data_IF_157128617940
#
_entry.id   IF_157128617940
#
_cell.length_a   1.000
_cell.length_b   1.000
_cell.length_c   1.000
_cell.angle_alpha   90.00
_cell.angle_beta   90.00
_cell.angle_gamma   90.00
#
_symmetry.space_group_name_H-M   'P 1'
#
loop_
_entity.id
_entity.type
_entity.pdbx_description
1 polymer ?
#
# COMPACT_ATOMS: atom_id res chain seq x y z
N UNK A 1 8.17 1.27 -12.99
CA UNK A 1 9.14 1.57 -11.90
C UNK A 1 10.87 0.67 -12.80
N UNK A 2 11.77 1.06 -13.36
CA UNK A 2 12.91 0.27 -13.69
C UNK A 2 13.47 0.23 -12.00
N UNK A 3 13.63 -1.02 -11.72
CA UNK A 3 14.56 -1.76 -10.79
C UNK A 3 16.54 -1.31 -11.69
N UNK A 4 16.53 -0.23 -11.52
CA UNK A 4 17.88 -0.55 -11.95
C UNK A 4 19.19 -0.25 -11.30
N UNK A 5 19.70 -1.62 -11.05
CA UNK A 5 20.58 -1.86 -9.69
C UNK A 5 21.70 -1.75 -10.66
N UNK A 6 21.99 -0.42 -10.90
CA UNK A 6 23.33 0.45 -11.41
C UNK A 6 23.30 1.58 -10.29
N UNK A 7 24.79 1.18 -9.32
CA UNK A 7 25.36 2.53 -8.76
C UNK A 7 25.02 3.34 -9.52
N UNK A 8 23.77 4.45 -9.38
CA UNK A 8 23.19 5.90 -9.36
C UNK A 8 24.41 6.94 -8.87
N UNK A 9 25.23 7.14 -9.59
CA UNK A 9 26.62 8.32 -9.28
C UNK A 9 25.33 9.26 -9.14
N UNK A 10 24.78 9.81 -8.43
CA UNK A 10 23.99 10.86 -8.06
C UNK A 10 25.15 12.02 -7.98
N UNK A 11 25.06 13.37 -9.04
CA UNK A 11 25.47 14.43 -8.53
C UNK A 11 24.32 15.14 -7.83
N UNK A 12 24.14 14.55 -6.52
CA UNK A 12 22.93 15.49 -5.61
C UNK A 12 22.58 13.94 -4.60
N UNK A 13 21.71 14.56 -3.33
CA UNK A 13 21.17 14.31 -2.43
C UNK A 13 20.47 13.16 -2.70
N UNK A 14 20.28 12.06 -3.51
CA UNK A 14 19.57 10.90 -3.67
C UNK A 14 20.04 9.46 -2.73
N UNK A 15 19.48 9.44 -1.77
CA UNK A 15 19.44 7.95 -1.29
C UNK A 15 18.93 7.34 -1.46
N UNK A 16 19.23 5.59 -1.67
CA UNK A 16 17.86 4.35 -1.87
C UNK A 16 18.26 4.14 -0.26
N UNK A 17 16.75 3.67 -0.27
CA UNK A 17 16.73 4.06 1.41
C UNK A 17 15.92 1.93 1.73
N UNK A 18 15.60 1.37 0.11
CA UNK A 18 15.06 0.16 0.44
C UNK A 18 16.11 -0.84 0.44
N UNK A 19 15.93 -2.00 0.92
CA UNK A 19 16.68 -2.82 1.01
C UNK A 19 17.78 -3.34 -1.15
N UNK A 20 19.24 -3.46 -0.74
CA UNK A 20 19.29 -4.49 -1.22
C UNK A 20 19.03 -5.65 -1.55
N UNK A 21 17.42 -6.16 -2.07
CA UNK A 21 17.01 -7.15 -2.18
C UNK A 21 16.82 -7.66 -3.61
N UNK A 22 17.82 -8.42 -4.55
CA UNK A 22 17.31 -8.80 -6.23
C UNK A 22 15.95 -9.55 -6.30
N UNK A 23 15.60 -10.43 -5.09
CA UNK A 23 14.45 -11.22 -5.47
C UNK A 23 12.92 -10.54 -5.08
N UNK A 24 13.31 -9.47 -4.69
CA UNK A 24 11.98 -8.66 -4.56
C UNK A 24 11.89 -7.31 -4.92
N UNK A 25 10.69 -6.84 -5.32
CA UNK A 25 10.09 -5.22 -5.65
C UNK A 25 9.92 -4.67 -4.41
N UNK A 26 10.81 -3.41 -4.48
CA UNK A 26 9.94 -2.80 -3.51
C UNK A 26 9.46 -1.31 -4.11
N UNK A 27 8.01 -0.64 -3.56
CA UNK A 27 7.32 0.28 -4.03
C UNK A 27 6.45 0.54 -3.14
N UNK A 28 5.81 2.20 -3.20
CA UNK A 28 4.92 2.39 -2.57
C UNK A 28 3.93 2.69 -3.80
N UNK A 29 2.31 2.96 -3.06
CA UNK A 29 1.60 3.55 -4.03
C UNK A 29 1.29 4.48 -4.72
N UNK A 30 0.04 5.36 -4.80
CA UNK A 30 0.26 5.94 -6.10
C UNK A 30 0.53 7.56 -5.32
N UNK A 31 0.96 8.89 -5.99
CA UNK A 31 1.56 9.80 -6.42
C UNK A 31 1.12 10.78 -4.89
N UNK A 32 -0.43 10.29 -5.26
CA UNK A 32 -1.61 11.48 -4.34
C UNK A 32 -1.64 10.73 -2.63
N UNK A 33 -0.74 10.44 -2.07
CA UNK A 33 -0.01 9.45 -0.36
C UNK A 33 0.89 9.95 -0.34
N UNK A 34 1.47 10.50 1.03
CA UNK A 34 2.74 10.68 1.32
C UNK A 34 3.26 9.25 1.79
N UNK A 35 4.38 8.39 1.75
CA UNK A 35 4.71 7.54 2.44
C UNK A 35 5.51 7.68 3.40
N UNK A 36 5.97 9.27 4.06
CA UNK A 36 5.93 9.80 5.24
C UNK A 36 4.91 9.59 6.17
N UNK A 37 5.79 9.50 7.46
CA UNK A 37 4.86 9.88 8.18
C UNK A 37 5.21 11.36 8.37
N UNK A 38 4.24 12.00 9.89
CA UNK A 38 4.66 13.87 9.94
C UNK A 38 5.92 13.66 10.54
N UNK A 39 7.07 12.82 11.21
CA UNK A 39 8.38 13.06 11.60
C UNK A 39 8.81 13.21 10.46
N UNK A 40 9.06 12.63 9.41
CA UNK A 40 9.67 12.39 8.50
C UNK A 40 11.31 10.97 8.53
N UNK A 41 10.99 10.72 9.65
CA UNK A 41 11.69 9.42 10.16
C UNK A 41 11.20 8.05 9.15
N UNK A 42 9.77 7.65 9.34
CA UNK A 42 9.09 6.31 9.22
C UNK A 42 8.89 6.45 7.94
N UNK A 43 9.02 5.49 7.05
CA UNK A 43 8.34 5.38 5.37
C UNK A 43 7.54 4.24 5.44
N UNK A 44 6.18 4.28 4.77
CA UNK A 44 5.58 3.02 4.67
C UNK A 44 6.13 2.55 3.00
N UNK A 45 6.32 0.87 2.92
CA UNK A 45 7.09 0.70 1.40
C UNK A 45 6.48 -0.71 1.39
N UNK A 46 5.76 -1.02 -0.20
CA UNK A 46 5.40 -2.25 -0.22
C UNK A 46 6.55 -3.04 -0.76
N UNK A 47 6.28 -4.52 -0.60
CA UNK A 47 7.42 -5.71 -0.78
C UNK A 47 6.24 -6.60 -1.32
N UNK A 48 6.73 -6.96 -2.87
CA UNK A 48 6.00 -8.13 -3.35
C UNK A 48 6.84 -8.69 -4.05
N UNK A 49 6.58 -10.14 -4.97
CA UNK A 49 7.68 -10.42 -5.42
C UNK A 49 8.10 -10.25 -6.73
N UNK A 50 7.04 -10.22 -7.56
CA UNK A 50 7.24 -9.50 -9.22
C UNK A 50 5.63 -8.68 -9.15
N UNK A 51 5.92 -7.38 -9.83
CA UNK A 51 5.37 -6.44 -10.47
C UNK A 51 5.07 -6.51 -11.70
N UNK A 52 5.76 -7.38 -12.81
CA UNK A 52 5.61 -7.24 -14.06
C UNK A 52 4.98 -8.46 -14.67
N UNK A 53 5.19 -9.91 -14.48
CA UNK A 53 5.23 -11.00 -15.07
C UNK A 53 4.11 -11.80 -14.34
N UNK A 54 3.64 -11.58 -13.38
CA UNK A 54 2.72 -11.89 -12.47
C UNK A 54 1.31 -11.79 -13.02
N UNK A 55 0.55 -12.54 -13.75
CA UNK A 55 -1.54 -12.27 -14.36
C UNK A 55 -1.63 -11.91 -12.54
N UNK A 56 -2.76 -11.41 -12.69
CA UNK A 56 -3.75 -10.66 -11.85
C UNK A 56 -4.54 -12.55 -11.38
N UNK A 57 -4.86 -12.51 -9.89
CA UNK A 57 -4.67 -11.82 -9.04
C UNK A 57 -2.99 -11.87 -8.76
N UNK A 58 -2.46 -11.00 -8.38
CA UNK A 58 -1.21 -10.88 -7.90
C UNK A 58 -0.51 -11.53 -6.55
N UNK A 59 -0.72 -12.14 -6.30
CA UNK A 59 -0.25 -12.54 -4.99
C UNK A 59 -0.55 -11.80 -3.35
N UNK A 60 0.64 -11.89 -2.72
CA UNK A 60 0.22 -11.29 -1.38
C UNK A 60 1.55 -10.02 -1.54
N UNK A 61 1.25 -9.01 -1.45
CA UNK A 61 2.54 -8.28 -1.26
C UNK A 61 2.62 -7.83 0.86
N UNK A 62 3.79 -7.69 1.19
CA UNK A 62 3.95 -7.56 2.38
C UNK A 62 4.27 -5.63 2.56
N UNK A 63 3.69 -5.03 3.73
CA UNK A 63 3.99 -3.80 3.96
C UNK A 63 4.91 -3.52 5.07
N UNK A 64 5.99 -2.87 4.78
CA UNK A 64 6.88 -2.52 5.39
C UNK A 64 6.65 -1.05 6.64
N UNK A 65 7.85 -1.12 7.32
CA UNK A 65 8.13 0.00 8.17
C UNK A 65 9.39 0.53 7.82
N UNK A 66 9.92 1.59 7.39
CA UNK A 66 11.81 1.71 7.11
C UNK A 66 11.83 2.78 8.22
N UNK A 67 12.72 2.72 8.86
CA UNK A 67 13.37 3.77 9.75
C UNK A 67 14.58 4.62 9.75
N UNK A 68 14.39 5.62 8.35
CA UNK A 68 15.30 6.16 8.01
C UNK A 68 16.33 6.34 8.15
N UNK A 69 16.06 7.08 10.02
CA UNK A 69 17.22 7.28 11.21
C UNK A 69 18.21 6.40 11.30
N UNK A 70 17.62 4.86 11.76
CA UNK A 70 18.23 3.60 11.96
C UNK A 70 18.60 2.80 10.97
N UNK A 71 19.50 3.39 10.05
CA UNK A 71 20.49 2.84 9.09
C UNK A 71 19.32 2.24 7.98
N UNK A 72 18.33 3.22 7.63
CA UNK A 72 17.00 2.25 7.00
C UNK A 72 16.43 0.79 7.49
N UNK A 73 16.32 0.65 9.03
CA UNK A 73 16.19 -0.55 9.60
C UNK A 73 14.47 -0.59 9.26
N UNK A 74 14.59 -2.27 8.21
CA UNK A 74 13.06 -2.36 8.01
C UNK A 74 11.91 -2.99 9.11
N UNK A 75 11.29 -2.65 9.22
CA UNK A 75 10.04 -3.53 9.96
C UNK A 75 8.97 -4.11 8.99
N UNK A 76 8.44 -5.70 9.04
CA UNK A 76 7.50 -5.83 8.91
C UNK A 76 6.35 -6.03 9.02
N UNK A 77 5.23 -5.46 8.61
CA UNK A 77 4.05 -4.52 9.49
C UNK A 77 2.42 -5.59 9.71
N UNK A 78 2.41 -5.64 8.24
CA UNK A 78 1.33 -6.72 7.78
C UNK A 78 1.40 -7.21 6.04
N UNK A 79 0.80 -8.17 5.96
CA UNK A 79 0.60 -8.96 4.73
C UNK A 79 -0.81 -9.02 4.61
N UNK A 80 -0.88 -8.33 2.87
CA UNK A 80 -2.26 -8.19 2.41
C UNK A 80 -2.28 -9.12 0.64
N UNK A 81 -3.55 -9.71 -0.07
CA UNK A 81 -3.53 -10.13 -0.82
C UNK A 81 -3.92 -9.05 -1.57
N UNK A 82 -4.42 -7.77 -0.92
CA UNK A 82 -5.69 -6.75 -1.70
C UNK A 82 -4.35 -5.77 -2.12
N UNK A 83 -3.94 -5.83 -3.51
CA UNK A 83 -3.02 -4.85 -3.71
C UNK A 83 -3.12 -4.29 -5.49
N UNK A 84 -2.69 -3.62 -6.09
CA UNK A 84 -2.28 -3.26 -7.50
C UNK A 84 -0.84 -2.75 -7.44
N UNK A 85 -0.35 -2.83 -8.56
CA UNK A 85 0.73 -2.11 -9.14
C UNK A 85 0.77 -0.38 -8.96
N UNK A 86 -0.26 -0.14 -9.68
CA UNK A 86 -0.59 1.51 -9.72
C UNK A 86 -0.32 2.20 -8.75
N UNK A 87 -1.36 1.43 -7.65
CA UNK A 87 -1.96 2.31 -5.84
C UNK A 87 -2.02 1.10 -5.13
N UNK A 88 -0.85 0.30 -5.04
CA UNK A 88 -0.55 -0.48 -3.96
C UNK A 88 -1.75 -0.81 -2.95
N UNK A 89 -2.21 -1.39 -2.21
CA UNK A 89 -2.69 -1.81 -0.98
C UNK A 89 -3.54 -0.28 -0.76
N UNK A 90 -3.77 1.14 -0.99
CA UNK A 90 -3.87 2.05 -0.72
C UNK A 90 -3.55 2.75 0.79
N UNK A 91 -2.05 2.48 1.20
CA UNK A 91 -1.72 2.53 2.56
C UNK A 91 -1.32 4.09 2.16
N UNK A 92 -1.66 4.44 3.79
CA UNK A 92 -1.29 5.93 3.79
C UNK A 92 -1.71 6.03 5.66
N UNK A 93 -0.92 7.32 6.00
CA UNK A 93 -0.63 7.77 7.28
C UNK A 93 -2.14 8.06 8.08
N UNK A 94 -2.28 7.94 9.41
CA UNK A 94 -3.95 8.63 9.50
C UNK A 94 -3.45 9.69 10.61
N UNK A 95 -4.60 10.98 9.88
CA UNK A 95 -4.66 11.57 10.83
C UNK A 95 -5.27 11.62 12.21
N UNK A 96 -5.46 12.25 13.29
CA UNK A 96 -4.36 13.51 13.09
C UNK A 96 -3.12 13.57 13.20
N UNK A 97 -2.79 13.05 13.88
CA UNK A 97 -1.02 13.28 14.16
C UNK A 97 -0.17 12.69 13.17
N UNK A 98 -0.40 11.50 12.19
CA UNK A 98 -0.24 11.21 11.13
C UNK A 98 1.24 10.16 11.34
N UNK A 99 1.65 9.38 12.76
CA UNK A 99 2.71 9.26 12.45
C UNK A 99 2.40 7.53 13.63
N UNK A 100 1.57 7.36 14.10
CA UNK A 100 0.95 5.71 15.04
C UNK A 100 0.66 5.16 14.67
N UNK A 101 -0.35 5.47 13.66
CA UNK A 101 -1.43 4.21 13.13
C UNK A 101 -1.11 4.89 10.99
N UNK A 102 -1.85 3.90 10.61
CA UNK A 102 -1.82 4.00 9.10
C UNK A 102 -3.38 2.88 9.15
N UNK A 103 -3.96 3.00 7.85
CA UNK A 103 -4.79 2.22 7.19
C UNK A 103 -4.05 2.25 5.69
N UNK A 104 -4.93 0.64 5.54
CA UNK A 104 -4.42 0.02 4.44
C UNK A 104 -5.73 -0.62 3.92
N UNK A 105 -5.92 -1.30 2.81
CA UNK A 105 -6.32 -1.99 2.08
C UNK A 105 -6.36 -3.58 2.41
N UNK A 106 -7.45 -4.43 2.80
CA UNK A 106 -7.16 -5.91 2.87
C UNK A 106 -8.45 -6.57 2.50
N UNK A 107 -8.39 -8.58 2.59
CA UNK A 107 -9.85 -9.34 2.13
C UNK A 107 -9.22 -10.16 3.74
N UNK A 108 -10.84 -10.15 4.35
CA UNK A 108 -11.31 -10.68 5.32
C UNK A 108 -12.63 -11.80 4.88
N UNK A 109 -12.52 -12.82 5.26
CA UNK A 109 -14.07 -13.25 5.25
C UNK A 109 -14.67 -13.39 3.79
N UNK A 110 -13.80 -13.57 2.31
CA UNK A 110 -13.64 -13.17 1.25
C UNK A 110 -14.36 -11.84 0.83
N UNK A 111 -14.42 -10.66 1.58
CA UNK A 111 -14.97 -9.49 1.14
C UNK A 111 -13.08 -8.45 1.30
N UNK A 112 -13.35 -7.59 0.40
CA UNK A 112 -12.31 -6.93 0.71
C UNK A 112 -12.50 -5.22 1.91
N UNK A 113 -11.70 -5.27 2.46
CA UNK A 113 -12.01 -4.26 3.87
C UNK A 113 -10.82 -3.67 3.97
N UNK A 114 -11.09 -2.65 5.27
CA UNK A 114 -9.58 -1.97 5.22
C UNK A 114 -9.22 -2.36 6.64
N UNK A 115 -7.79 -1.82 6.94
CA UNK A 115 -7.34 -2.10 8.16
C UNK A 115 -6.75 -0.70 8.79
N UNK A 116 -7.20 -0.13 10.03
CA UNK A 116 -6.27 0.71 10.79
C UNK A 116 -5.00 0.02 11.62
N UNK A 117 -3.98 0.00 11.16
CA UNK A 117 -3.07 -0.62 12.07
C UNK A 117 -2.31 0.68 13.07
N UNK A 118 -2.21 -0.10 14.06
CA UNK A 118 -0.88 0.98 15.08
C UNK A 118 0.29 0.37 14.95
N UNK A 119 1.18 1.39 13.85
CA UNK A 119 2.50 0.26 13.84
C UNK A 119 3.54 0.16 14.55
N UNK A 120 3.22 0.28 15.55
CA UNK A 120 4.35 0.03 16.81
C UNK A 120 3.84 -1.15 17.57
N UNK A 121 2.57 -1.27 18.08
CA UNK A 121 2.02 -2.12 18.90
C UNK A 121 1.59 -3.14 17.41
N UNK A 122 1.28 -3.30 16.81
CA UNK A 122 0.76 -4.34 15.52
C UNK A 122 -1.12 -4.88 16.12
N UNK A 123 -1.50 -3.61 16.84
CA UNK A 123 -2.64 -3.85 17.09
C UNK A 123 -3.83 -3.46 15.96
N UNK A 124 -4.78 -4.42 15.53
CA UNK A 124 -5.29 -3.94 14.34
C UNK A 124 -7.11 -3.75 15.06
N UNK A 125 -7.50 -2.78 14.21
CA UNK A 125 -8.87 -2.61 13.99
C UNK A 125 -9.97 -2.70 12.17
N UNK A 126 -10.30 -3.66 12.10
CA UNK A 126 -11.18 -3.64 10.90
C UNK A 126 -12.09 -3.21 10.17
N UNK A 127 -12.35 -2.59 9.43
CA UNK A 127 -13.28 -1.83 9.14
C UNK A 127 -14.55 -2.56 7.80
N UNK A 128 -15.61 -2.41 7.77
CA UNK A 128 -16.16 -3.39 6.69
C UNK A 128 -15.90 -2.72 5.27
N UNK A 129 -15.62 -2.21 4.76
CA UNK A 129 -15.32 -1.56 3.31
C UNK A 129 -13.85 -1.02 3.25
N UNK A 130 -13.45 -0.86 2.25
CA UNK A 130 -12.22 -0.93 1.63
C UNK A 130 -12.27 0.45 1.31
N UNK A 131 -11.12 1.40 1.74
CA UNK A 131 -10.71 2.57 1.85
C UNK A 131 -9.92 3.27 0.51
N UNK A 132 -10.52 4.38 -0.11
CA UNK A 132 -9.63 5.13 -1.35
C UNK A 132 -8.83 6.20 -0.22
N UNK A 133 -9.44 6.76 0.23
CA UNK A 133 -8.64 8.03 1.05
C UNK A 133 -9.64 8.30 2.10
N UNK A 134 -8.76 9.03 3.17
CA UNK A 134 -9.37 9.33 4.20
C UNK A 134 -9.55 10.79 4.47
N UNK A 135 -9.84 11.39 5.23
CA UNK A 135 -9.61 13.11 5.73
C UNK A 135 -8.55 13.47 6.65
N UNK A 136 -8.15 14.24 7.05
CA UNK A 136 -7.29 15.18 7.56
C UNK A 136 -7.43 14.63 9.02
N UNK A 137 -8.52 14.72 9.23
CA UNK A 137 -8.87 14.51 10.72
C UNK A 137 -9.13 12.68 11.67
N UNK A 138 -8.86 12.36 9.88
CA UNK A 138 -9.15 10.91 10.31
C UNK A 138 -10.28 9.83 10.73
N UNK A 139 -11.54 10.65 10.68
CA UNK A 139 -12.77 10.65 10.94
C UNK A 139 -13.41 9.95 9.89
N UNK A 140 -13.23 10.06 8.38
CA UNK A 140 -13.82 10.35 7.46
C UNK A 140 -13.45 9.36 6.17
N UNK A 141 -13.97 8.44 5.88
CA UNK A 141 -13.34 7.65 4.49
C UNK A 141 -14.41 7.40 3.76
N UNK A 142 -13.98 7.76 2.12
CA UNK A 142 -14.27 7.29 0.93
C UNK A 142 -13.91 6.17 0.68
N UNK A 143 -15.10 5.22 0.14
CA UNK A 143 -14.68 4.04 -0.47
C UNK A 143 -15.43 3.82 -1.84
N UNK A 144 -14.34 2.90 -2.79
CA UNK A 144 -15.24 2.37 -4.42
C UNK A 144 -15.21 0.93 -4.05
N UNK A 145 -15.88 0.58 -5.36
CA UNK A 145 -16.03 -0.83 -5.67
C UNK A 145 -14.69 -1.13 -6.30
N UNK A 146 -13.82 -1.56 -6.12
CA UNK A 146 -12.75 -2.28 -6.16
C UNK A 146 -12.48 -3.26 -7.15
N UNK A 147 -13.58 -4.17 -7.19
CA UNK A 147 -13.76 -5.12 -8.00
C UNK A 147 -14.38 -4.08 -9.21
N UNK A 148 -15.30 -3.54 -8.96
CA UNK A 148 -15.87 -2.35 -10.38
C UNK A 148 -14.79 -2.19 -10.90
N UNK A 149 -13.96 -1.22 -10.13
CA UNK A 149 -12.67 -0.53 -10.61
C UNK A 149 -11.82 -1.09 -11.34
N UNK A 150 -11.38 -2.31 -11.12
CA UNK A 150 -10.62 -3.79 -11.92
C UNK A 150 -11.00 -3.84 -13.03
N UNK A 151 -12.29 -4.24 -13.35
CA UNK A 151 -13.39 -4.58 -14.21
C UNK A 151 -12.96 -3.59 -15.42
N UNK A 152 -13.28 -2.34 -15.36
CA UNK A 152 -13.28 -1.37 -15.93
C UNK A 152 -11.95 -0.66 -16.26
N UNK A 153 -11.18 -0.17 -15.64
CA UNK A 153 -9.60 0.03 -15.58
C UNK A 153 -8.40 -0.74 -15.23
N UNK A 154 -7.87 -2.06 -15.90
CA UNK A 154 -6.94 -2.51 -15.49
C UNK A 154 -5.68 -1.91 -15.25
N UNK A 155 -5.21 -3.16 -14.04
CA UNK A 155 -4.04 -2.07 -13.23
C UNK A 155 -4.22 -1.26 -12.18
N UNK A 156 -5.65 -1.13 -11.96
CA UNK A 156 -6.73 -0.13 -10.82
C UNK A 156 -7.80 -1.47 -10.21
N UNK A 157 -7.70 -0.81 -9.29
CA UNK A 157 -8.83 -1.60 -7.92
C UNK A 157 -8.37 -2.97 -7.81
N UNK A 158 -8.89 -4.07 -7.99
CA UNK A 158 -8.10 -5.56 -6.97
C UNK A 158 -8.89 -6.45 -7.94
N UNK A 159 -8.33 -7.57 -8.25
CA UNK A 159 -8.85 -8.52 -8.97
C UNK A 159 -9.18 -9.83 -8.15
N UNK A 160 -9.22 -9.75 -6.56
CA UNK A 160 -9.10 -11.26 -6.22
C UNK A 160 -10.47 -11.61 -6.24
N UNK A 161 -11.72 -10.77 -6.27
CA UNK A 161 -13.26 -10.60 -5.96
C UNK A 161 -13.93 -10.20 -7.71
N UNK A 162 -14.60 -11.26 -7.86
CA UNK A 162 -15.58 -10.53 -9.05
C UNK A 162 -16.35 -9.27 -8.85
N UNK A 163 -16.28 -8.96 -9.83
CA UNK A 163 -17.21 -7.04 -10.05
C UNK A 163 -18.87 -8.17 -10.01
N UNK A 164 -19.93 -7.59 -8.98
CA UNK A 164 -21.02 -8.04 -9.06
C UNK A 164 -22.10 -6.92 -9.74
N UNK A 165 -21.72 -6.35 -10.04
CA UNK A 165 -22.89 -4.91 -10.15
C UNK A 165 -22.49 -5.06 -11.91
N UNK A 166 -21.57 -6.08 -12.88
CA UNK A 166 -21.84 -5.94 -14.31
C UNK A 166 -23.23 -5.71 -14.88
N UNK A 167 -23.35 -4.96 -15.66
CA UNK A 167 -24.54 -4.70 -16.13
C UNK A 167 -25.89 -3.92 -15.36
N UNK A 168 -25.38 -3.22 -14.47
CA UNK A 168 -26.56 -2.27 -13.48
C UNK A 168 -26.03 -1.19 -13.77
N UNK A 169 -27.10 -0.22 -13.90
CA UNK A 169 -26.88 1.02 -14.64
C UNK A 169 -26.98 1.57 -13.03
N UNK A 170 -26.26 2.48 -12.82
CA UNK A 170 -26.30 3.43 -11.58
C UNK A 170 -27.95 4.50 -12.02
#
# INVERSE_FOLDING_TARGET
CYAVSKKIKSEGNIIKISPDDPTNEYFFGYYDKSPWDATMRYMICMKAKDTWSTPDPLGTADLLLIDTKASNRVKHIATTPTWNVQQGCMAQWLGPDFKSRILYNDMRDSKYCSVILNVETLEERVLPMPCYTVSTDGKTGLSLDFSRLHSLRLGYGYAELPEKTKGETL
#
